data_IF_309438097754
#
_entry.id   IF_309438097754
#
_cell.length_a   1.000
_cell.length_b   1.000
_cell.length_c   1.000
_cell.angle_alpha   90.00
_cell.angle_beta   90.00
_cell.angle_gamma   90.00
#
_symmetry.space_group_name_H-M   'P 1'
#
loop_
_entity.id
_entity.type
_entity.pdbx_description
1 polymer ?
#
# COMPACT_ATOMS: atom_id res chain seq x y z
N UNK A 1 16.48 32.04 9.01
CA UNK A 1 15.42 32.46 8.05
C UNK A 1 15.33 32.24 7.26
N UNK A 2 15.09 30.35 6.69
CA UNK A 2 14.94 30.05 5.36
C UNK A 2 14.01 30.14 4.71
N UNK A 3 14.28 31.23 3.55
CA UNK A 3 13.93 31.73 2.85
C UNK A 3 13.75 30.57 1.54
N UNK A 4 12.64 29.97 1.18
CA UNK A 4 11.90 29.43 0.63
C UNK A 4 11.85 29.74 -0.90
N UNK A 5 12.96 29.54 -1.38
CA UNK A 5 12.66 29.62 -3.01
C UNK A 5 12.26 28.95 -4.25
N UNK A 6 10.62 28.88 -4.13
CA UNK A 6 10.50 28.23 -5.12
C UNK A 6 11.08 27.92 -6.52
N UNK A 7 11.67 26.64 -6.78
CA UNK A 7 12.50 26.23 -7.52
C UNK A 7 12.57 25.04 -8.60
N UNK A 8 12.95 25.08 -10.02
CA UNK A 8 12.86 23.69 -10.63
C UNK A 8 13.93 23.49 -11.56
N UNK A 9 14.70 22.37 -11.33
CA UNK A 9 15.59 22.11 -12.12
C UNK A 9 15.39 21.28 -13.21
N UNK A 10 15.83 21.47 -14.61
CA UNK A 10 16.11 21.06 -15.79
C UNK A 10 17.33 20.87 -15.96
N UNK A 11 18.01 19.95 -17.20
CA UNK A 11 18.97 19.16 -17.14
C UNK A 11 19.03 19.81 -18.79
N UNK A 12 20.00 20.91 -19.59
CA UNK A 12 19.60 21.04 -20.90
C UNK A 12 21.03 20.42 -21.25
N UNK A 13 21.37 19.60 -21.74
CA UNK A 13 22.79 19.21 -22.51
C UNK A 13 23.88 18.70 -21.03
N UNK A 14 24.77 19.39 -21.20
CA UNK A 14 26.14 19.26 -20.25
C UNK A 14 25.36 19.78 -18.96
N UNK A 15 24.64 21.19 -19.15
CA UNK A 15 24.46 22.00 -18.35
C UNK A 15 22.88 22.25 -17.22
N UNK A 16 23.23 22.07 -16.35
CA UNK A 16 21.73 22.40 -15.31
C UNK A 16 21.65 23.68 -14.98
N UNK A 17 19.71 23.99 -15.38
CA UNK A 17 19.54 24.91 -15.58
C UNK A 17 18.44 25.10 -14.40
N UNK A 18 18.83 26.26 -13.44
CA UNK A 18 17.94 26.33 -12.38
C UNK A 18 16.53 27.70 -13.10
N UNK A 19 15.70 27.23 -12.95
CA UNK A 19 14.33 27.73 -13.00
C UNK A 19 13.84 28.47 -11.75
N UNK A 20 13.27 29.90 -11.76
CA UNK A 20 13.27 30.60 -10.39
C UNK A 20 11.84 31.25 -11.22
N UNK A 21 10.85 31.32 -9.80
CA UNK A 21 9.64 31.87 -10.04
C UNK A 21 9.60 33.20 -10.67
N UNK A 22 10.40 33.80 -9.83
CA UNK A 22 10.73 35.35 -10.01
C UNK A 22 11.86 35.93 -10.90
N UNK A 23 12.03 36.71 -11.33
CA UNK A 23 13.39 37.56 -11.39
C UNK A 23 14.29 38.11 -10.18
N UNK A 24 13.30 38.28 -9.11
CA UNK A 24 13.77 38.43 -8.05
C UNK A 24 14.76 37.01 -7.23
N UNK A 25 13.71 35.98 -7.09
CA UNK A 25 14.38 34.32 -6.75
C UNK A 25 15.60 34.25 -7.51
N UNK A 26 15.59 34.38 -8.97
CA UNK A 26 16.44 34.24 -9.48
C UNK A 26 17.76 34.84 -9.02
N UNK A 27 17.65 36.44 -8.96
CA UNK A 27 18.38 36.96 -8.57
C UNK A 27 19.19 36.58 -7.07
N UNK A 28 18.36 36.54 -6.31
CA UNK A 28 18.92 35.62 -4.75
C UNK A 28 19.68 34.07 -5.01
N UNK A 29 19.42 33.51 -5.63
CA UNK A 29 19.76 32.29 -6.31
C UNK A 29 21.47 32.43 -6.65
N UNK A 30 21.14 33.51 -7.72
CA UNK A 30 22.57 33.66 -8.71
C UNK A 30 23.61 33.99 -7.21
N UNK A 31 23.53 34.96 -6.61
CA UNK A 31 24.09 35.78 -5.29
C UNK A 31 24.53 34.41 -4.38
N UNK A 32 23.26 33.69 -3.93
CA UNK A 32 23.81 32.16 -2.96
C UNK A 32 24.85 31.61 -3.80
N UNK A 33 24.57 31.34 -4.93
CA UNK A 33 25.54 30.62 -6.06
C UNK A 33 27.13 31.01 -5.86
N UNK A 34 27.10 32.64 -6.05
CA UNK A 34 27.79 33.23 -6.30
C UNK A 34 29.12 33.35 -4.66
N UNK A 35 28.10 33.07 -3.49
CA UNK A 35 28.78 33.48 -2.03
C UNK A 35 29.32 31.83 -1.96
N UNK A 36 28.78 30.43 -2.34
CA UNK A 36 29.11 29.31 -2.21
C UNK A 36 30.17 29.23 -2.87
N UNK A 37 30.40 29.64 -4.59
CA UNK A 37 31.39 29.20 -4.96
C UNK A 37 33.27 30.44 -4.67
N UNK A 38 32.45 30.95 -3.88
CA UNK A 38 33.57 32.25 -3.13
C UNK A 38 34.02 31.46 -1.64
N UNK A 39 33.37 30.03 -1.51
CA UNK A 39 33.44 29.18 -0.11
C UNK A 39 33.13 30.36 0.97
N UNK A 40 32.58 31.69 0.72
CA UNK A 40 31.86 32.25 2.12
C UNK A 40 30.42 31.75 2.50
N UNK A 41 29.85 30.76 1.62
CA UNK A 41 28.99 30.46 2.10
C UNK A 41 28.87 28.88 2.24
N UNK A 42 28.81 28.23 3.52
CA UNK A 42 29.05 27.19 4.39
C UNK A 42 27.53 26.62 4.32
N UNK A 43 27.20 25.39 3.09
CA UNK A 43 26.38 24.99 3.09
C UNK A 43 26.17 23.68 4.48
N UNK A 44 25.23 24.05 5.39
CA UNK A 44 25.56 23.49 6.76
C UNK A 44 24.32 22.02 5.94
N UNK A 45 25.03 21.45 4.52
CA UNK A 45 24.42 19.94 4.70
C UNK A 45 23.64 19.30 5.47
N UNK A 46 22.26 19.38 6.34
CA UNK A 46 21.50 18.49 7.15
C UNK A 46 22.98 17.38 7.49
N UNK A 47 23.27 16.66 8.35
CA UNK A 47 23.90 15.66 8.35
C UNK A 47 22.80 14.60 8.42
N UNK A 48 23.18 14.09 7.07
CA UNK A 48 22.32 13.02 6.77
C UNK A 48 23.05 11.47 7.35
N UNK A 49 22.81 11.45 8.69
CA UNK A 49 23.53 10.37 9.71
C UNK A 49 22.34 9.67 9.20
N UNK A 50 22.58 8.42 8.80
CA UNK A 50 22.16 7.26 8.41
C UNK A 50 20.32 7.17 8.65
N UNK A 51 19.45 7.74 9.07
CA UNK A 51 18.18 7.82 9.18
C UNK A 51 17.92 6.15 9.34
N UNK A 52 17.87 5.75 10.77
CA UNK A 52 17.69 4.63 11.34
C UNK A 52 16.18 3.69 10.29
N UNK A 53 16.27 2.66 9.42
CA UNK A 53 15.24 1.44 9.42
C UNK A 53 13.92 2.10 10.01
N UNK A 54 14.28 2.14 11.04
CA UNK A 54 12.92 2.54 12.50
C UNK A 54 12.19 3.77 12.09
N UNK A 55 13.61 5.20 11.80
CA UNK A 55 13.03 6.39 11.54
C UNK A 55 12.21 6.71 10.16
N UNK A 56 12.79 5.71 9.39
CA UNK A 56 11.74 5.97 7.86
C UNK A 56 10.75 4.86 7.80
N UNK A 57 10.40 4.05 8.79
CA UNK A 57 9.08 2.90 9.12
C UNK A 57 8.26 4.28 9.87
N UNK A 58 8.88 5.13 11.03
CA UNK A 58 7.82 5.64 11.81
C UNK A 58 7.77 7.21 11.17
N UNK A 59 8.52 7.75 10.03
CA UNK A 59 7.70 8.89 9.57
C UNK A 59 6.74 8.23 8.16
N UNK A 60 7.20 7.14 7.38
CA UNK A 60 5.67 6.60 7.01
C UNK A 60 4.80 5.87 7.40
N UNK A 61 4.96 5.34 8.96
CA UNK A 61 3.15 5.33 10.00
C UNK A 61 2.61 6.77 10.05
N UNK A 62 3.51 7.83 10.41
CA UNK A 62 2.41 9.00 10.47
C UNK A 62 1.68 9.67 9.17
N UNK A 63 2.34 9.51 8.04
CA UNK A 63 2.31 9.44 6.85
C UNK A 63 1.09 9.43 5.59
N UNK A 64 1.25 7.33 5.82
CA UNK A 64 0.39 6.43 5.51
C UNK A 64 0.23 5.44 6.25
N UNK A 65 -0.72 5.96 7.46
CA UNK A 65 -0.93 5.01 8.70
C UNK A 65 -1.65 3.73 8.25
N UNK A 66 -2.80 4.16 6.95
CA UNK A 66 -3.99 2.99 6.42
C UNK A 66 -3.17 1.82 5.47
N UNK A 67 -2.05 2.79 4.67
CA UNK A 67 -1.20 1.75 3.84
C UNK A 67 -0.57 0.96 4.72
N UNK A 68 0.05 1.38 5.82
CA UNK A 68 1.03 0.61 6.37
C UNK A 68 0.31 -1.03 7.16
N UNK A 69 -0.96 0.02 7.56
CA UNK A 69 -1.50 -1.07 8.34
C UNK A 69 -2.50 -2.28 7.17
N UNK A 70 -3.01 -1.61 6.36
CA UNK A 70 -3.12 -3.09 4.81
C UNK A 70 -1.48 -3.99 5.14
N UNK A 71 -0.64 -3.33 5.05
CA UNK A 71 0.86 -4.21 4.33
C UNK A 71 0.82 -4.96 6.25
N UNK A 72 0.97 -4.76 7.00
CA UNK A 72 0.63 -5.38 8.19
C UNK A 72 -0.74 -6.60 8.35
N UNK A 73 -1.56 -6.78 8.04
CA UNK A 73 -2.83 -7.07 7.86
C UNK A 73 -2.20 -8.28 7.06
N UNK A 74 -1.86 -8.05 5.41
CA UNK A 74 -1.13 -8.72 4.69
C UNK A 74 -0.36 -9.66 4.98
N UNK A 75 0.50 -9.43 5.76
CA UNK A 75 1.69 -10.01 6.86
C UNK A 75 1.39 -10.92 7.59
N UNK A 76 0.47 -10.43 8.65
CA UNK A 76 -0.51 -11.20 9.65
C UNK A 76 -1.10 -12.36 9.01
N UNK A 77 -1.87 -12.22 8.19
CA UNK A 77 -2.45 -13.26 7.71
C UNK A 77 -1.75 -14.00 6.73
N UNK A 78 -0.39 -14.05 6.34
CA UNK A 78 0.06 -14.77 5.33
C UNK A 78 0.05 -16.21 5.76
N UNK A 79 0.65 -16.36 7.02
CA UNK A 79 0.63 -17.69 7.38
C UNK A 79 -0.51 -18.44 6.94
N UNK A 80 -1.76 -18.33 7.42
CA UNK A 80 -3.23 -18.72 7.18
C UNK A 80 -3.25 -19.30 5.71
N UNK A 81 -2.74 -18.74 4.41
CA UNK A 81 -2.99 -19.33 3.08
C UNK A 81 -1.82 -19.95 3.13
N UNK A 82 -0.38 -19.83 3.72
CA UNK A 82 0.55 -21.07 3.58
C UNK A 82 0.35 -21.98 4.09
N UNK A 83 -0.73 -22.36 5.52
CA UNK A 83 -0.98 -23.41 6.02
C UNK A 83 -2.03 -24.09 5.64
N UNK A 84 -2.58 -23.98 4.37
CA UNK A 84 -4.10 -24.98 3.75
C UNK A 84 -4.05 -26.30 3.77
N UNK A 85 -2.78 -26.45 4.03
CA UNK A 85 -2.62 -28.56 3.94
C UNK A 85 -3.41 -29.06 4.78
N UNK A 86 -3.95 -28.27 6.20
CA UNK A 86 -5.36 -28.71 7.05
C UNK A 86 -6.41 -27.79 7.03
N UNK A 87 -6.76 -28.40 5.76
CA UNK A 87 -8.65 -27.45 5.80
C UNK A 87 -9.60 -28.46 6.32
N UNK A 88 -10.07 -27.50 7.47
CA UNK A 88 -11.12 -27.98 8.65
C UNK A 88 -12.26 -26.61 8.24
N UNK A 89 -13.91 -27.45 7.83
CA UNK A 89 -14.36 -25.99 8.17
C UNK A 89 -14.06 -25.15 9.23
N UNK A 90 -13.45 -25.32 10.55
CA UNK A 90 -13.57 -24.21 11.45
C UNK A 90 -11.96 -23.87 11.62
N UNK A 91 -11.47 -24.25 10.43
CA UNK A 91 -10.33 -23.39 10.01
C UNK A 91 -10.55 -21.62 9.91
N UNK A 92 -9.43 -21.01 10.70
CA UNK A 92 -9.14 -19.37 9.62
C UNK A 92 -9.44 -19.67 8.43
N UNK A 93 -9.09 -20.63 8.17
CA UNK A 93 -8.79 -20.25 6.85
C UNK A 93 -9.65 -20.21 5.86
N UNK A 94 -11.14 -21.72 6.57
CA UNK A 94 -12.53 -21.44 5.91
C UNK A 94 -13.33 -20.33 5.77
N UNK A 95 -12.41 -19.72 7.06
CA UNK A 95 -13.29 -18.24 7.74
C UNK A 95 -13.10 -17.47 6.96
N UNK A 96 -12.67 -16.97 6.63
CA UNK A 96 -11.92 -16.17 5.18
C UNK A 96 -12.16 -16.22 4.28
N UNK A 97 -12.62 -17.58 3.64
CA UNK A 97 -13.11 -17.35 2.38
C UNK A 97 -13.75 -16.96 1.99
N UNK A 98 -14.49 -16.90 0.64
CA UNK A 98 -15.36 -16.05 0.14
C UNK A 98 -16.94 -16.81 0.01
N UNK A 99 -16.67 -18.11 0.15
CA UNK A 99 -17.79 -18.74 0.64
C UNK A 99 -17.89 -19.66 1.60
N UNK A 100 -18.86 -19.82 2.08
CA UNK A 100 -18.32 -20.61 3.51
C UNK A 100 -19.01 -22.20 3.16
N UNK A 101 -17.75 -23.02 4.18
CA UNK A 101 -17.41 -23.97 3.50
C UNK A 101 -17.77 -25.49 4.83
N UNK A 102 -18.97 -25.94 4.94
CA UNK A 102 -19.29 -26.99 5.18
C UNK A 102 -18.47 -28.28 5.11
N UNK A 103 -18.41 -29.02 5.86
CA UNK A 103 -17.52 -30.30 6.30
C UNK A 103 -18.92 -31.13 6.53
N UNK A 104 -19.36 -32.34 5.64
CA UNK A 104 -19.83 -33.36 5.53
C UNK A 104 -19.48 -34.52 5.08
N UNK A 105 -19.47 -35.53 6.23
CA UNK A 105 -18.95 -37.44 5.75
C UNK A 105 -17.69 -37.27 5.31
N UNK A 106 -16.97 -36.08 6.03
CA UNK A 106 -15.37 -36.03 5.58
C UNK A 106 -15.32 -35.54 3.91
N UNK A 107 -16.45 -34.86 3.24
CA UNK A 107 -16.30 -34.22 2.49
C UNK A 107 -16.55 -32.67 2.11
N UNK A 108 -15.82 -31.37 1.40
CA UNK A 108 -16.23 -30.26 2.22
C UNK A 108 -16.76 -29.33 0.36
N UNK A 109 -18.15 -29.08 1.08
CA UNK A 109 -18.80 -28.08 0.14
C UNK A 109 -19.04 -26.87 0.49
N UNK A 110 -19.23 -25.91 -0.76
CA UNK A 110 -19.56 -24.60 -0.56
C UNK A 110 -20.86 -24.37 -0.54
N UNK A 111 -21.27 -23.33 0.23
CA UNK A 111 -22.78 -23.22 0.99
C UNK A 111 -22.69 -22.34 -0.58
N UNK A 112 -24.03 -21.74 -0.59
CA UNK A 112 -24.49 -20.41 -1.86
C UNK A 112 -24.42 -19.32 -0.95
N UNK A 113 -23.23 -18.40 -1.89
CA UNK A 113 -23.38 -16.94 -0.97
C UNK A 113 -24.61 -16.14 -0.72
N UNK A 114 -25.95 -16.51 -1.49
CA UNK A 114 -27.38 -15.86 -0.69
C UNK A 114 -26.85 -16.55 0.82
N UNK A 115 -26.80 -17.77 0.94
CA UNK A 115 -26.82 -18.36 2.41
C UNK A 115 -26.09 -17.89 3.35
N UNK A 116 -24.96 -17.94 3.03
CA UNK A 116 -23.70 -17.22 3.49
C UNK A 116 -24.28 -16.04 4.13
N UNK A 117 -24.46 -15.08 3.06
CA UNK A 117 -24.59 -13.76 3.60
C UNK A 117 -26.03 -13.57 4.29
N UNK A 118 -27.41 -14.28 4.22
CA UNK A 118 -28.40 -14.31 5.15
C UNK A 118 -27.53 -14.58 6.61
N UNK A 119 -27.07 -15.41 6.47
CA UNK A 119 -26.29 -16.21 7.46
C UNK A 119 -25.44 -15.03 8.15
N UNK A 120 -25.77 -13.85 7.96
CA UNK A 120 -24.15 -12.71 8.70
C UNK A 120 -23.22 -12.57 8.42
N UNK A 121 -22.39 -13.50 7.56
CA UNK A 121 -21.31 -13.52 7.09
C UNK A 121 -20.56 -12.27 6.16
N UNK A 122 -21.21 -11.37 6.51
CA UNK A 122 -20.89 -10.06 5.47
C UNK A 122 -19.29 -9.90 5.46
N UNK A 123 -18.23 -10.04 6.17
CA UNK A 123 -16.44 -9.93 6.21
C UNK A 123 -16.30 -10.75 4.80
N UNK A 124 -16.78 -12.18 4.32
CA UNK A 124 -16.51 -13.07 3.69
C UNK A 124 -16.07 -12.29 1.99
N UNK A 125 -17.22 -11.20 2.19
CA UNK A 125 -16.42 -10.02 0.97
C UNK A 125 -15.44 -9.39 0.97
N UNK A 126 -14.49 -9.56 2.12
CA UNK A 126 -13.44 -8.25 2.16
C UNK A 126 -12.47 -9.38 2.74
N UNK A 127 -12.54 -10.37 3.08
CA UNK A 127 -11.90 -10.99 4.26
C UNK A 127 -10.46 -12.47 2.59
N UNK A 128 -11.25 -12.56 2.02
CA UNK A 128 -10.06 -13.17 0.86
C UNK A 128 -9.12 -12.64 0.56
N UNK A 129 -8.67 -11.34 0.65
CA UNK A 129 -7.64 -9.81 -0.32
C UNK A 129 -6.63 -10.53 0.74
N UNK A 130 -7.06 -10.88 1.48
CA UNK A 130 -5.78 -10.87 3.24
C UNK A 130 -5.06 -12.71 2.94
N UNK A 131 -5.86 -13.55 2.16
CA UNK A 131 -5.37 -14.56 2.09
C UNK A 131 -4.40 -14.73 1.01
N UNK A 132 -3.14 -15.58 1.27
CA UNK A 132 -2.06 -15.46 -0.39
C UNK A 132 -1.46 -16.72 0.05
N UNK A 133 -1.61 -17.28 -1.07
CA UNK A 133 -1.08 -18.75 -1.36
C UNK A 133 0.36 -18.87 -1.53
N UNK A 134 1.17 -17.92 -1.47
CA UNK A 134 2.80 -18.13 -2.17
C UNK A 134 3.67 -17.06 -2.15
N UNK A 135 4.67 -17.15 -2.03
CA UNK A 135 5.71 -15.81 -1.48
C UNK A 135 5.31 -14.89 -2.65
N UNK A 136 5.56 -15.09 -3.85
CA UNK A 136 5.61 -14.15 -5.16
C UNK A 136 4.47 -13.70 -5.20
N UNK A 137 3.19 -14.10 -4.52
CA UNK A 137 1.46 -13.58 -4.44
C UNK A 137 1.77 -12.29 -3.30
N UNK A 138 2.30 -12.64 -2.62
CA UNK A 138 2.16 -11.69 -1.08
C UNK A 138 3.40 -10.80 -1.55
N UNK A 139 4.57 -10.78 -2.01
CA UNK A 139 5.18 -10.01 -2.56
C UNK A 139 4.87 -9.03 -3.48
N UNK A 140 4.86 -9.42 -4.38
CA UNK A 140 3.94 -8.53 -5.78
C UNK A 140 2.26 -7.78 -5.12
N UNK A 141 1.83 -8.31 -4.09
CA UNK A 141 0.34 -7.39 -3.69
C UNK A 141 0.86 -6.39 -2.80
N UNK A 142 2.13 -6.66 -1.93
CA UNK A 142 2.18 -6.10 -0.37
C UNK A 142 2.84 -4.39 -1.36
N UNK A 143 3.81 -4.83 -2.75
CA UNK A 143 4.02 -3.86 -3.66
C UNK A 143 2.95 -2.96 -4.30
N UNK A 144 2.23 -3.43 -4.42
CA UNK A 144 1.10 -2.31 -5.23
C UNK A 144 0.12 -1.98 -4.10
N UNK A 145 -0.25 -2.74 -2.77
CA UNK A 145 -0.24 -1.87 -1.47
C UNK A 145 0.24 -0.65 -1.32
N UNK A 146 1.82 -0.94 -1.13
CA UNK A 146 2.84 0.82 -1.03
C UNK A 146 2.57 1.18 -2.19
N UNK A 147 3.10 0.58 -3.63
CA UNK A 147 3.17 2.13 -4.51
C UNK A 147 1.49 2.66 -4.78
N UNK A 148 0.26 2.26 -4.79
CA UNK A 148 -0.50 2.52 -5.00
C UNK A 148 -1.56 3.47 -3.56
N UNK A 149 -1.39 2.60 -2.75
CA UNK A 149 -1.94 2.72 -1.57
C UNK A 149 -1.61 4.07 -1.01
N UNK A 150 -0.16 4.55 -0.79
CA UNK A 150 0.87 5.30 -0.38
C UNK A 150 0.31 6.58 -0.89
N UNK A 151 0.05 6.37 -2.85
CA UNK A 151 -0.47 7.62 -3.46
C UNK A 151 -1.83 7.93 -3.53
N UNK A 152 -2.97 7.30 -3.04
CA UNK A 152 -4.17 7.44 -2.93
C UNK A 152 -4.37 7.56 -1.31
N UNK A 153 -4.17 7.68 -0.48
CA UNK A 153 -3.80 8.05 0.70
C UNK A 153 -3.36 9.38 0.42
N UNK A 154 -2.37 9.59 0.21
CA UNK A 154 -1.40 10.96 0.53
C UNK A 154 -2.34 12.07 -0.58
N UNK A 155 -3.19 11.74 -1.20
CA UNK A 155 -3.69 12.31 -2.17
C UNK A 155 -5.47 12.85 -2.07
N UNK A 156 -5.74 12.01 -1.50
CA UNK A 156 -7.15 11.86 -1.42
C UNK A 156 -7.94 11.55 -0.18
N UNK A 157 -6.89 10.99 0.63
CA UNK A 157 -6.83 10.66 1.87
C UNK A 157 -7.10 9.21 2.54
N UNK A 158 -7.27 8.17 3.44
CA UNK A 158 -7.57 7.11 4.14
C UNK A 158 -8.75 6.83 3.91
N UNK A 159 -9.55 7.58 3.78
CA UNK A 159 -11.39 7.00 3.29
C UNK A 159 -11.36 6.41 2.33
N UNK A 160 -10.96 7.39 1.29
CA UNK A 160 -10.62 7.12 -0.50
C UNK A 160 -9.86 5.80 -0.40
N UNK A 161 -9.18 5.22 -0.09
CA UNK A 161 -8.09 3.96 -0.14
C UNK A 161 -9.09 2.90 0.36
N UNK A 162 -9.71 3.19 1.62
CA UNK A 162 -10.56 1.89 2.72
C UNK A 162 -11.97 1.64 1.41
N UNK A 163 -12.22 2.53 0.46
CA UNK A 163 -13.13 2.37 -0.39
C UNK A 163 -12.92 2.31 -1.57
N UNK A 164 -11.70 2.19 -2.22
CA UNK A 164 -11.11 1.42 -3.39
C UNK A 164 -10.48 0.32 -3.20
N UNK A 165 -9.78 -0.17 -1.93
CA UNK A 165 -9.91 -1.40 -1.60
C UNK A 165 -11.04 -2.26 -1.38
N UNK A 166 -11.96 -1.45 -0.63
CA UNK A 166 -13.03 -2.80 -0.27
C UNK A 166 -13.58 -2.89 -1.56
N UNK A 167 -13.91 -1.68 -2.24
CA UNK A 167 -14.80 -1.92 -3.77
C UNK A 167 -14.28 -3.24 -4.60
N UNK A 168 -12.65 -3.27 -4.55
CA UNK A 168 -11.71 -4.04 -5.85
C UNK A 168 -12.01 -4.97 -5.20
N UNK A 169 -12.11 -5.71 -3.73
CA UNK A 169 -11.74 -6.75 -3.07
C UNK A 169 -13.40 -7.71 -3.74
N UNK A 170 -14.39 -6.40 -3.52
CA UNK A 170 -15.86 -7.42 -3.45
C UNK A 170 -15.94 -7.44 -5.00
N UNK A 171 -15.59 -6.76 -6.03
CA UNK A 171 -15.67 -7.15 -7.37
C UNK A 171 -14.92 -7.94 -8.28
N UNK A 172 -13.49 -8.20 -7.01
CA UNK A 172 -12.70 -8.91 -7.81
C UNK A 172 -13.09 -10.81 -7.23
N UNK A 173 -13.41 -10.56 -5.97
CA UNK A 173 -14.25 -11.67 -5.56
C UNK A 173 -15.49 -12.23 -6.22
N UNK A 174 -16.40 -11.34 -6.29
CA UNK A 174 -17.72 -11.92 -7.14
C UNK A 174 -16.74 -12.13 -8.67
N UNK A 175 -16.23 -11.71 -9.52
CA UNK A 175 -16.32 -11.80 -10.52
C UNK A 175 -15.44 -13.59 -10.74
N UNK A 176 -14.56 -13.14 -9.60
CA UNK A 176 -14.10 -15.17 -9.59
C UNK A 176 -14.77 -15.84 -9.69
N UNK A 177 -15.92 -15.54 -8.81
CA UNK A 177 -17.03 -16.95 -8.24
C UNK A 177 -17.36 -17.13 -9.61
N UNK A 178 -18.06 -15.59 -10.32
CA UNK A 178 -18.49 -16.04 -11.72
C UNK A 178 -18.19 -16.19 -12.93
N UNK A 179 -17.16 -16.20 -12.32
CA UNK A 179 -16.29 -17.06 -13.96
C UNK A 179 -15.48 -18.47 -13.70
N UNK A 180 -15.12 -18.51 -12.27
CA UNK A 180 -14.80 -20.15 -12.13
C UNK A 180 -15.61 -21.03 -11.46
N UNK A 181 -16.86 -20.07 -10.91
CA UNK A 181 -17.70 -20.88 -9.76
C UNK A 181 -17.19 -21.39 -8.71
N UNK A 182 -17.76 -22.26 -7.63
CA UNK A 182 -17.48 -22.30 -6.09
C UNK A 182 -16.06 -23.01 -5.97
N UNK A 183 -15.30 -22.25 -5.13
CA UNK A 183 -13.96 -23.12 -5.10
C UNK A 183 -13.03 -22.16 -4.00
N UNK A 184 -12.14 -22.60 -3.73
CA UNK A 184 -10.96 -21.89 -2.54
C UNK A 184 -10.28 -20.58 -3.59
N UNK A 185 -10.67 -19.95 -4.23
CA UNK A 185 -9.65 -18.28 -4.66
C UNK A 185 -11.20 -17.77 -4.96
#
# INVERSE_FOLDING_TARGET
>A
MEQGVRHRFTQEGLNQVLWAESESAAKLAREAFIKYRAGELQINMPNNQSASFFSHLMDAARSFPLTLALIALNILFFPVGVAFNELSSDSLFAYMMFLEIEEIDSDYYFLPLYDTLLGGQWWRLLTPMFVHFGWLHIVFNLLWVWEIGRRIEAVSGALVLVGVVAFASVVANITQFLMNGPGFF
#
